data_IF_314008545432
#
_entry.id   IF_314008545432
#
_cell.length_a   1.000
_cell.length_b   1.000
_cell.length_c   1.000
_cell.angle_alpha   90.00
_cell.angle_beta   90.00
_cell.angle_gamma   90.00
#
_symmetry.space_group_name_H-M   'P 1'
#
loop_
_entity.id
_entity.type
_entity.pdbx_description
1 polymer ?
#
# COMPACT_ATOMS: atom_id res chain seq x y z
N UNK A 1 17.41 43.38 8.34
CA UNK A 1 17.53 42.17 8.27
C UNK A 1 17.62 40.58 9.48
N UNK A 2 16.05 40.71 9.59
CA UNK A 2 16.15 40.02 10.99
C UNK A 2 14.67 39.21 10.78
N UNK A 3 14.31 38.82 9.88
CA UNK A 3 12.57 38.30 9.72
C UNK A 3 12.76 36.55 9.55
N UNK A 4 14.08 36.47 9.05
CA UNK A 4 14.18 35.26 8.66
C UNK A 4 14.19 34.19 9.20
N UNK A 5 14.80 34.70 10.21
CA UNK A 5 15.61 33.43 11.08
C UNK A 5 14.46 32.84 12.18
N UNK A 6 13.55 33.34 12.41
CA UNK A 6 12.71 33.03 13.29
C UNK A 6 11.55 31.85 12.35
N UNK A 7 11.40 31.55 11.34
CA UNK A 7 10.84 30.97 10.39
C UNK A 7 11.44 29.14 10.17
N UNK A 8 12.60 29.51 10.08
CA UNK A 8 13.57 28.14 10.48
C UNK A 8 14.30 27.97 11.52
N UNK A 9 14.04 28.40 13.21
CA UNK A 9 14.41 28.20 14.20
C UNK A 9 13.93 26.55 14.45
N UNK A 10 14.84 26.10 14.50
CA UNK A 10 14.49 24.25 14.62
C UNK A 10 14.53 23.86 16.47
N UNK A 11 14.99 24.96 17.47
CA UNK A 11 15.50 24.53 18.48
C UNK A 11 14.51 24.58 19.37
N UNK A 12 13.16 25.00 19.44
CA UNK A 12 12.07 24.91 19.85
C UNK A 12 11.07 23.18 19.96
N UNK A 13 11.69 22.52 18.84
CA UNK A 13 11.20 20.91 19.04
C UNK A 13 12.25 20.55 20.09
N UNK A 14 12.83 20.43 19.69
CA UNK A 14 14.40 19.57 20.03
C UNK A 14 14.27 19.41 21.54
N UNK A 15 14.11 20.46 22.30
CA UNK A 15 13.95 20.43 23.88
C UNK A 15 12.53 19.77 24.64
N UNK A 16 11.56 20.30 23.52
CA UNK A 16 10.08 19.57 23.64
C UNK A 16 10.30 17.53 23.54
N UNK A 17 11.33 17.28 22.83
CA UNK A 17 11.19 15.84 22.19
C UNK A 17 12.07 15.56 23.59
N UNK A 18 12.90 15.73 23.86
CA UNK A 18 13.91 15.20 25.03
C UNK A 18 13.33 14.93 26.56
N UNK A 19 12.47 16.44 26.63
CA UNK A 19 11.37 16.36 27.67
C UNK A 19 11.01 15.61 27.87
N UNK A 20 10.17 14.38 26.82
CA UNK A 20 9.64 13.58 26.94
C UNK A 20 10.13 12.37 27.33
N UNK A 21 11.27 12.32 27.07
CA UNK A 21 12.00 11.38 27.32
C UNK A 21 12.03 10.59 28.77
N UNK A 22 11.86 9.17 28.55
CA UNK A 22 11.83 8.29 30.13
C UNK A 22 13.02 7.96 30.27
N UNK A 23 13.54 7.07 31.12
CA UNK A 23 14.99 6.60 31.87
C UNK A 23 15.05 5.24 31.01
N UNK A 24 15.48 4.77 30.41
CA UNK A 24 16.10 3.81 29.33
C UNK A 24 15.58 3.78 28.05
N UNK A 25 14.53 4.61 27.60
CA UNK A 25 14.07 4.71 25.79
C UNK A 25 15.32 5.56 25.33
N UNK A 26 15.39 5.17 23.83
CA UNK A 26 16.11 5.40 22.86
C UNK A 26 15.07 6.56 22.74
N UNK A 27 14.94 7.52 22.97
CA UNK A 27 14.67 8.93 22.09
C UNK A 27 15.40 9.70 20.53
N UNK A 28 15.02 9.27 19.09
CA UNK A 28 15.52 9.87 18.26
C UNK A 28 14.41 11.04 17.55
N UNK A 29 14.73 12.59 18.20
CA UNK A 29 14.16 13.65 17.86
C UNK A 29 15.13 14.16 16.50
N UNK A 30 13.95 14.02 15.67
CA UNK A 30 14.17 14.70 14.00
C UNK A 30 13.19 16.00 14.16
N UNK A 31 13.71 16.34 12.79
CA UNK A 31 12.81 17.94 12.48
C UNK A 31 11.96 17.37 11.82
N UNK A 32 11.12 18.17 12.00
CA UNK A 32 9.76 18.19 10.60
C UNK A 32 10.52 18.80 9.60
N UNK A 33 10.76 17.87 8.37
CA UNK A 33 11.06 18.82 7.57
C UNK A 33 10.16 17.61 6.24
N UNK A 34 8.89 17.39 6.16
CA UNK A 34 8.06 16.92 5.44
C UNK A 34 7.59 18.32 4.65
N UNK A 35 7.84 19.48 4.95
CA UNK A 35 7.54 20.51 4.22
C UNK A 35 8.30 20.89 3.20
N UNK A 36 9.95 20.38 3.50
CA UNK A 36 10.79 20.45 2.05
C UNK A 36 10.83 18.81 1.54
N UNK A 37 10.41 18.33 1.84
CA UNK A 37 10.37 16.84 1.20
C UNK A 37 10.16 16.51 0.20
N UNK A 38 10.52 16.13 -0.71
CA UNK A 38 9.96 15.89 -2.33
C UNK A 38 9.14 15.11 -1.93
N UNK A 39 7.77 14.88 -2.48
CA UNK A 39 7.03 13.95 -2.29
C UNK A 39 7.36 13.08 -3.58
N UNK A 40 7.00 11.09 -2.56
CA UNK A 40 7.41 10.21 -3.36
C UNK A 40 6.27 10.13 -4.78
N UNK A 41 6.61 9.25 -5.82
CA UNK A 41 5.57 9.21 -6.33
C UNK A 41 4.27 8.40 -6.45
N UNK A 42 4.57 7.09 -5.28
CA UNK A 42 3.46 6.70 -4.72
C UNK A 42 2.70 7.85 -3.79
N UNK A 43 2.95 8.80 -3.30
CA UNK A 43 2.44 10.19 -2.45
C UNK A 43 1.47 11.30 -3.73
N UNK A 44 2.10 10.94 -4.86
CA UNK A 44 1.48 11.81 -5.64
C UNK A 44 0.99 11.36 -7.00
N UNK A 45 0.91 10.36 -7.15
CA UNK A 45 0.40 9.23 -7.86
C UNK A 45 0.03 7.79 -7.59
N UNK A 46 -0.74 7.42 -6.82
CA UNK A 46 -0.75 5.91 -6.28
C UNK A 46 -1.10 4.90 -6.97
N UNK A 47 -1.80 4.98 -8.29
CA UNK A 47 -1.85 4.05 -9.54
C UNK A 47 -1.43 4.35 -10.48
N UNK A 48 -0.39 5.20 -10.41
CA UNK A 48 0.93 5.00 -11.65
C UNK A 48 1.53 3.63 -11.32
N UNK A 49 2.00 3.60 -12.79
CA UNK A 49 3.05 2.45 -13.21
C UNK A 49 4.21 2.25 -11.50
N UNK A 50 4.63 3.51 -11.76
CA UNK A 50 6.33 3.40 -10.84
C UNK A 50 5.61 3.49 -9.26
N UNK A 51 4.25 4.00 -8.93
CA UNK A 51 3.96 3.39 -7.54
C UNK A 51 3.47 2.25 -6.87
N UNK A 52 2.88 1.46 -8.03
CA UNK A 52 2.65 0.27 -8.06
C UNK A 52 3.74 -0.93 -8.33
N UNK A 53 4.71 -0.48 -8.70
CA UNK A 53 5.86 -1.37 -8.59
C UNK A 53 7.19 -1.39 -7.25
N UNK A 54 6.23 -1.92 -6.36
CA UNK A 54 6.23 -1.82 -5.03
C UNK A 54 6.51 -3.64 -4.68
N UNK A 55 6.80 -4.69 -5.28
CA UNK A 55 7.10 -5.69 -5.13
C UNK A 55 5.99 -6.59 -4.56
N UNK A 56 4.68 -5.62 -4.44
CA UNK A 56 3.47 -6.51 -3.65
C UNK A 56 2.44 -6.91 -4.75
N UNK A 57 2.35 -8.32 -4.35
CA UNK A 57 1.55 -9.04 -5.75
C UNK A 57 -0.38 -8.13 -5.44
N UNK A 58 -0.83 -7.23 -6.44
CA UNK A 58 -1.89 -6.89 -6.35
C UNK A 58 -3.11 -7.47 -7.10
N UNK A 59 -4.29 -7.71 -6.82
CA UNK A 59 -5.09 -8.32 -7.30
C UNK A 59 -5.42 -7.77 -8.90
N UNK A 60 -5.98 -8.35 -9.62
CA UNK A 60 -5.84 -8.14 -11.28
C UNK A 60 -7.39 -6.74 -11.02
N UNK A 61 -7.68 -6.10 -11.73
CA UNK A 61 -8.71 -5.30 -11.95
C UNK A 61 -9.78 -6.33 -12.67
N UNK A 62 -10.95 -6.50 -12.32
CA UNK A 62 -11.86 -7.23 -12.76
C UNK A 62 -12.94 -6.33 -13.08
N UNK A 63 -12.71 -5.00 -13.53
CA UNK A 63 -13.88 -4.25 -13.72
C UNK A 63 -14.25 -4.17 -15.21
N UNK A 64 -15.11 -4.23 -16.41
CA UNK A 64 -15.36 -4.13 -17.31
C UNK A 64 -15.35 -2.96 -17.28
N UNK A 65 -14.11 -2.67 -18.69
CA UNK A 65 -13.47 -1.20 -19.56
C UNK A 65 -15.04 -1.26 -20.63
N UNK A 66 -15.59 -0.07 -20.42
CA UNK A 66 -16.05 -0.04 -21.92
C UNK A 66 -15.68 0.82 -22.23
N UNK A 67 -15.67 1.38 -23.82
CA UNK A 67 -14.88 2.27 -24.55
C UNK A 67 -16.25 3.11 -24.85
N UNK A 68 -15.58 4.83 -24.17
CA UNK A 68 -16.55 5.57 -24.70
C UNK A 68 -17.86 5.74 -22.76
N UNK A 69 -18.13 6.98 -22.75
CA UNK A 69 -18.57 7.79 -21.84
C UNK A 69 -20.44 6.63 -22.25
N UNK A 70 -19.90 5.80 -20.76
CA UNK A 70 -21.44 4.75 -20.75
C UNK A 70 -22.30 5.29 -19.49
N UNK A 71 -23.48 5.67 -19.99
CA UNK A 71 -24.66 6.30 -19.47
C UNK A 71 -25.51 4.89 -18.36
N UNK A 72 -25.25 4.22 -18.53
CA UNK A 72 -26.14 3.22 -17.52
C UNK A 72 -24.53 1.55 -17.28
N UNK A 73 -24.61 1.47 -16.38
CA UNK A 73 -23.64 0.15 -15.91
C UNK A 73 -24.37 -0.87 -15.59
N UNK A 74 -24.70 -1.76 -15.78
CA UNK A 74 -25.32 -3.26 -15.57
C UNK A 74 -26.44 -3.00 -16.44
N UNK A 75 -27.15 -4.07 -16.15
CA UNK A 75 -29.03 -4.07 -16.62
C UNK A 75 -29.80 -4.28 -15.74
N UNK A 76 -30.79 -3.26 -16.60
CA UNK A 76 -31.23 -2.59 -15.59
C UNK A 76 -33.23 -3.51 -16.18
N UNK A 77 -32.86 -4.43 -17.05
CA UNK A 77 -34.23 -4.80 -17.62
C UNK A 77 -34.06 -6.30 -17.47
N UNK A 78 -34.71 -7.01 -16.86
CA UNK A 78 -34.69 -8.20 -16.10
C UNK A 78 -35.41 -9.50 -17.03
N UNK A 79 -34.39 -10.43 -17.32
CA UNK A 79 -33.51 -10.98 -16.29
C UNK A 79 -31.99 -10.92 -16.63
N UNK A 80 -31.37 -10.50 -15.90
CA UNK A 80 -29.89 -9.95 -15.60
C UNK A 80 -29.42 -11.18 -15.20
N UNK A 81 -28.72 -11.50 -16.27
CA UNK A 81 -27.57 -12.59 -16.04
C UNK A 81 -26.70 -12.58 -14.35
N UNK A 82 -26.80 -13.02 -13.51
CA UNK A 82 -25.84 -12.98 -12.08
C UNK A 82 -24.23 -13.05 -13.39
N UNK A 83 -23.77 -12.34 -13.03
CA UNK A 83 -22.13 -12.35 -13.31
C UNK A 83 -21.62 -13.54 -13.41
N UNK A 84 -20.35 -14.02 -13.96
CA UNK A 84 -19.74 -15.15 -14.43
C UNK A 84 -19.53 -15.87 -12.36
N UNK A 85 -20.13 -16.87 -11.85
CA UNK A 85 -19.73 -17.38 -11.09
C UNK A 85 -18.64 -18.12 -11.34
N UNK A 86 -17.98 -17.97 -10.93
CA UNK A 86 -15.93 -18.57 -10.42
C UNK A 86 -16.08 -19.58 -9.88
N UNK A 87 -16.34 -20.83 -10.06
CA UNK A 87 -15.71 -21.85 -9.25
C UNK A 87 -14.73 -22.31 -8.80
N UNK A 88 -13.79 -22.43 -8.21
CA UNK A 88 -12.82 -22.68 -7.56
C UNK A 88 -12.93 -24.20 -7.24
N UNK A 89 -12.40 -25.10 -7.62
CA UNK A 89 -12.54 -26.95 -7.61
C UNK A 89 -11.28 -27.11 -6.90
N UNK A 90 -11.57 -26.90 -5.70
CA UNK A 90 -9.97 -26.83 -4.39
C UNK A 90 -9.15 -28.29 -4.15
N UNK A 91 -10.29 -29.54 -5.50
CA UNK A 91 -9.79 -30.94 -5.21
C UNK A 91 -8.91 -31.43 -6.36
N UNK A 92 -9.72 -29.91 -7.90
CA UNK A 92 -8.46 -30.64 -8.97
C UNK A 92 -7.13 -29.86 -9.20
N UNK A 93 -6.63 -28.81 -7.41
CA UNK A 93 -5.73 -28.29 -7.58
C UNK A 93 -4.55 -29.04 -7.31
N UNK A 94 -3.74 -29.58 -8.15
CA UNK A 94 -2.23 -30.04 -8.33
C UNK A 94 -1.72 -29.80 -6.26
N UNK A 95 -1.13 -31.03 -5.67
CA UNK A 95 -0.12 -30.52 -4.75
C UNK A 95 0.77 -29.94 -5.19
N UNK A 96 1.89 -28.76 -4.07
CA UNK A 96 2.73 -28.25 -4.32
C UNK A 96 3.58 -28.76 -4.48
N UNK A 97 4.81 -28.69 -5.64
CA UNK A 97 6.22 -29.07 -6.13
C UNK A 97 7.39 -29.17 -4.88
N UNK A 98 7.78 -30.22 -4.50
CA UNK A 98 8.73 -29.89 -3.42
C UNK A 98 9.82 -28.87 -3.71
N UNK A 99 10.33 -28.34 -2.52
CA UNK A 99 10.74 -26.82 -2.15
C UNK A 99 10.21 -25.37 -2.71
N UNK A 100 9.04 -25.95 -2.91
CA UNK A 100 8.54 -24.75 -4.01
C UNK A 100 8.26 -24.06 -2.64
N UNK A 101 8.20 -22.09 -2.74
CA UNK A 101 7.58 -21.91 -1.51
C UNK A 101 6.17 -22.00 -0.79
N UNK A 102 4.95 -22.77 -1.99
CA UNK A 102 4.36 -23.24 -1.76
C UNK A 102 4.29 -24.66 -0.22
N UNK A 103 5.34 -25.41 -1.27
CA UNK A 103 5.36 -27.03 -0.35
C UNK A 103 5.74 -26.00 1.05
N UNK A 104 6.87 -25.27 1.02
CA UNK A 104 7.44 -25.31 2.17
C UNK A 104 6.76 -24.28 3.45
N UNK A 105 5.23 -23.41 3.00
CA UNK A 105 4.71 -22.66 3.55
C UNK A 105 3.61 -24.01 4.04
N UNK A 106 3.32 -24.76 3.43
CA UNK A 106 2.39 -26.05 3.45
C UNK A 106 2.81 -26.65 5.28
N UNK A 107 4.56 -26.82 5.18
CA UNK A 107 5.05 -27.97 5.80
C UNK A 107 5.44 -26.98 6.98
N UNK A 108 4.70 -25.78 6.90
CA UNK A 108 5.23 -24.81 7.75
C UNK A 108 7.43 -24.75 8.68
N UNK A 109 7.79 -24.53 7.38
CA UNK A 109 9.12 -24.73 7.61
C UNK A 109 9.65 -23.64 6.83
N UNK A 110 8.69 -22.35 6.05
CA UNK A 110 8.75 -20.86 5.75
C UNK A 110 7.53 -20.02 6.16
N UNK A 111 7.53 -19.12 6.53
CA UNK A 111 6.17 -17.97 6.85
C UNK A 111 5.97 -17.56 5.44
N UNK A 112 4.79 -17.21 5.46
CA UNK A 112 4.21 -16.66 4.06
C UNK A 112 4.46 -15.15 4.55
N UNK A 113 5.24 -14.12 3.98
CA UNK A 113 5.46 -12.82 4.18
C UNK A 113 4.66 -12.08 3.13
#
# INVERSE_FOLDING_TARGET
MLRSQSAYSTQRSRAQCYERAASGEIVVCAQDDSKFRAKSTSEVDPLSSQALDDGSIRPPDLEPKYPGVTAARGCFVPPCPKGPAYFVDLESIPEAPAGSDADLIARGVKRGD
#
